data_IF_079130723628
#
_entry.id   IF_079130723628
#
_cell.length_a   1.000
_cell.length_b   1.000
_cell.length_c   1.000
_cell.angle_alpha   90.00
_cell.angle_beta   90.00
_cell.angle_gamma   90.00
#
_symmetry.space_group_name_H-M   'P 1'
#
loop_
_entity.id
_entity.type
_entity.pdbx_description
1 polymer ?
#
# COMPACT_ATOMS: atom_id res chain seq x y z
N UNK A 1 -37.58 -104.19 6.18
CA UNK A 1 -36.86 -104.03 7.44
C UNK A 1 -36.76 -102.77 7.86
N UNK A 2 -37.75 -102.48 9.42
CA UNK A 2 -38.21 -101.52 9.97
C UNK A 2 -36.94 -101.12 10.81
N UNK A 3 -36.84 -99.74 11.05
CA UNK A 3 -36.68 -98.45 12.22
C UNK A 3 -36.70 -97.10 12.11
N UNK A 4 -37.75 -96.20 11.71
CA UNK A 4 -38.58 -96.01 13.03
C UNK A 4 -37.57 -94.96 14.15
N UNK A 5 -38.07 -93.99 14.13
CA UNK A 5 -37.95 -92.99 15.03
C UNK A 5 -36.63 -91.98 15.29
N UNK A 6 -36.13 -91.33 15.51
CA UNK A 6 -36.87 -89.99 16.66
C UNK A 6 -36.69 -88.68 16.36
N UNK A 7 -38.37 -88.14 16.25
CA UNK A 7 -38.99 -86.81 16.32
C UNK A 7 -37.65 -85.57 17.67
N UNK A 8 -37.28 -84.48 17.04
CA UNK A 8 -37.53 -83.60 18.51
C UNK A 8 -37.58 -81.95 17.20
N UNK A 9 -38.28 -81.43 18.10
CA UNK A 9 -38.54 -79.77 17.65
C UNK A 9 -37.78 -79.76 18.83
N UNK A 10 -37.04 -78.08 18.63
CA UNK A 10 -37.02 -76.91 19.25
C UNK A 10 -37.39 -75.87 18.59
N UNK A 11 -38.64 -75.35 19.41
CA UNK A 11 -39.20 -73.75 19.06
C UNK A 11 -37.89 -73.16 19.56
N UNK A 12 -38.22 -72.31 18.05
CA UNK A 12 -37.42 -71.35 18.50
C UNK A 12 -38.43 -70.00 17.70
N UNK A 13 -39.53 -69.51 17.91
CA UNK A 13 -40.34 -68.58 17.90
C UNK A 13 -39.07 -67.20 18.29
N UNK A 14 -39.10 -66.78 17.39
CA UNK A 14 -38.15 -65.67 16.78
C UNK A 14 -38.32 -64.31 16.40
N UNK A 15 -39.68 -63.68 16.52
CA UNK A 15 -39.64 -62.39 16.24
C UNK A 15 -39.21 -61.98 14.93
N UNK A 16 -39.88 -62.55 13.43
CA UNK A 16 -40.33 -61.44 12.13
C UNK A 16 -40.86 -60.16 12.64
N UNK A 17 -39.74 -59.40 13.12
CA UNK A 17 -40.54 -57.79 13.47
C UNK A 17 -41.21 -57.13 12.17
N UNK A 18 -42.37 -56.40 13.09
CA UNK A 18 -43.34 -56.50 11.63
C UNK A 18 -42.74 -54.90 10.83
N UNK A 19 -42.53 -54.89 9.67
CA UNK A 19 -41.75 -54.14 9.33
C UNK A 19 -43.46 -53.25 8.73
N UNK A 20 -43.51 -52.60 9.58
CA UNK A 20 -44.29 -51.50 9.72
C UNK A 20 -44.62 -51.05 8.46
N UNK A 21 -45.67 -51.45 7.30
CA UNK A 21 -45.57 -51.11 6.23
C UNK A 21 -45.93 -49.57 6.17
N UNK A 22 -44.85 -48.86 6.25
CA UNK A 22 -45.20 -47.41 5.90
C UNK A 22 -45.74 -46.91 4.46
N UNK A 23 -47.06 -46.37 4.68
CA UNK A 23 -47.22 -45.59 3.34
C UNK A 23 -46.17 -45.47 2.33
N UNK A 24 -46.36 -45.28 1.06
CA UNK A 24 -45.66 -44.59 -0.13
C UNK A 24 -45.38 -43.09 0.22
N UNK A 25 -46.11 -42.54 0.84
CA UNK A 25 -46.22 -41.75 1.10
C UNK A 25 -45.28 -40.71 2.16
N UNK A 26 -45.24 -41.75 3.14
CA UNK A 26 -44.46 -41.42 4.58
C UNK A 26 -42.87 -41.94 4.26
N UNK A 27 -42.69 -42.82 3.14
CA UNK A 27 -41.32 -43.20 2.43
C UNK A 27 -40.96 -42.60 1.73
N UNK A 28 -41.70 -41.68 0.59
CA UNK A 28 -41.26 -40.58 0.03
C UNK A 28 -40.78 -39.04 1.12
N UNK A 29 -41.71 -38.93 1.75
CA UNK A 29 -41.21 -37.94 2.70
C UNK A 29 -40.02 -37.85 3.22
N UNK A 30 -39.87 -39.29 4.42
CA UNK A 30 -38.63 -39.76 4.52
C UNK A 30 -37.07 -39.30 3.66
N UNK A 31 -37.44 -40.17 2.55
CA UNK A 31 -36.47 -39.79 1.21
C UNK A 31 -36.53 -38.72 1.09
N UNK A 32 -37.44 -37.69 0.73
CA UNK A 32 -36.96 -36.40 0.41
C UNK A 32 -36.44 -35.55 1.69
N UNK A 33 -36.64 -36.11 3.02
CA UNK A 33 -35.75 -35.05 4.03
C UNK A 33 -34.49 -35.77 4.09
N UNK A 34 -33.96 -36.71 3.91
CA UNK A 34 -32.76 -37.51 3.57
C UNK A 34 -32.35 -36.89 2.33
N UNK A 35 -32.40 -36.53 1.10
CA UNK A 35 -31.94 -35.98 0.07
C UNK A 35 -31.79 -34.74 0.56
N UNK A 36 -32.56 -33.76 0.94
CA UNK A 36 -32.41 -32.28 1.53
C UNK A 36 -31.41 -32.49 2.53
N UNK A 37 -31.40 -33.17 3.26
CA UNK A 37 -30.17 -33.21 4.44
C UNK A 37 -28.84 -33.24 3.86
N UNK A 38 -28.57 -34.35 2.94
CA UNK A 38 -27.57 -34.52 2.15
C UNK A 38 -27.08 -33.75 1.76
N UNK A 39 -27.74 -32.84 1.05
CA UNK A 39 -27.50 -31.53 0.12
C UNK A 39 -26.88 -30.41 0.87
N UNK A 40 -27.68 -30.09 2.27
CA UNK A 40 -27.84 -28.96 3.15
C UNK A 40 -26.14 -28.93 3.87
N UNK A 41 -25.79 -30.68 4.19
CA UNK A 41 -24.57 -31.19 5.02
C UNK A 41 -23.41 -31.12 3.55
N UNK A 42 -23.68 -31.30 2.39
CA UNK A 42 -23.27 -31.37 1.36
C UNK A 42 -22.15 -30.38 1.10
N UNK A 43 -23.16 -28.81 1.07
CA UNK A 43 -23.40 -27.26 0.63
C UNK A 43 -22.61 -26.91 2.20
N UNK A 44 -22.88 -26.85 3.36
CA UNK A 44 -22.17 -26.25 3.80
C UNK A 44 -20.68 -26.80 4.23
N UNK A 45 -20.26 -28.24 3.93
CA UNK A 45 -19.16 -28.62 3.88
C UNK A 45 -18.35 -27.93 3.09
N UNK A 46 -18.66 -27.84 1.40
CA UNK A 46 -18.09 -27.32 0.46
C UNK A 46 -18.24 -25.64 0.86
N UNK A 47 -18.75 -25.05 1.57
CA UNK A 47 -18.77 -23.36 1.66
C UNK A 47 -17.83 -22.85 2.93
N UNK A 48 -17.55 -24.16 3.90
CA UNK A 48 -16.45 -24.16 4.92
C UNK A 48 -15.15 -24.51 3.99
N UNK A 49 -14.92 -25.77 3.07
CA UNK A 49 -14.00 -26.08 2.65
C UNK A 49 -13.27 -24.67 1.75
N UNK A 50 -13.93 -23.94 0.87
CA UNK A 50 -13.49 -23.02 0.21
C UNK A 50 -13.65 -21.73 1.37
N UNK A 51 -13.73 -21.69 2.16
CA UNK A 51 -13.55 -20.94 3.11
C UNK A 51 -14.51 -19.42 2.38
N UNK A 52 -15.79 -19.49 2.24
CA UNK A 52 -16.54 -18.83 1.40
C UNK A 52 -16.95 -17.50 2.57
N UNK A 53 -17.04 -18.09 3.77
CA UNK A 53 -17.02 -17.24 5.32
C UNK A 53 -16.14 -16.20 5.22
N UNK A 54 -14.72 -16.14 4.57
CA UNK A 54 -13.32 -15.77 5.22
C UNK A 54 -12.93 -15.72 6.70
N UNK A 55 -13.68 -17.04 7.49
CA UNK A 55 -13.48 -16.72 8.57
C UNK A 55 -12.29 -17.52 9.31
N UNK A 56 -11.38 -18.34 8.16
CA UNK A 56 -9.96 -18.67 8.50
C UNK A 56 -9.17 -17.70 7.99
N UNK A 57 -9.80 -17.20 6.96
CA UNK A 57 -8.52 -16.49 6.54
C UNK A 57 -8.30 -15.45 7.36
N UNK A 58 -9.68 -14.55 8.07
CA UNK A 58 -9.40 -13.51 8.98
C UNK A 58 -8.69 -13.70 10.31
N UNK A 59 -8.82 -15.20 10.86
CA UNK A 59 -8.04 -15.56 12.02
C UNK A 59 -6.97 -16.28 11.20
N UNK A 60 -6.00 -16.68 10.09
CA UNK A 60 -5.04 -16.40 10.31
C UNK A 60 -4.16 -14.72 10.21
N UNK A 61 -4.76 -13.89 9.36
CA UNK A 61 -4.41 -12.75 10.08
C UNK A 61 -4.21 -12.29 11.36
N UNK A 62 -5.17 -12.54 11.86
CA UNK A 62 -5.17 -12.34 13.72
C UNK A 62 -4.09 -12.60 14.40
N UNK A 63 -3.82 -14.24 13.63
CA UNK A 63 -3.11 -14.76 14.68
C UNK A 63 -1.27 -14.21 14.09
N UNK A 64 -1.39 -14.01 12.62
CA UNK A 64 -0.25 -13.37 12.15
C UNK A 64 -0.07 -12.22 12.66
N UNK A 65 -0.70 -10.88 13.06
CA UNK A 65 -1.09 -9.61 13.86
C UNK A 65 -0.72 -9.84 15.52
N UNK A 66 -1.24 -11.17 15.82
CA UNK A 66 -0.25 -11.13 17.48
C UNK A 66 0.71 -11.79 17.32
N UNK A 67 1.74 -12.28 16.58
CA UNK A 67 2.75 -12.68 16.53
C UNK A 67 3.00 -11.65 15.89
N UNK A 68 3.35 -10.65 15.29
CA UNK A 68 3.94 -9.60 15.21
C UNK A 68 4.31 -8.29 16.13
N UNK A 69 3.49 -8.37 17.27
CA UNK A 69 2.90 -7.81 18.48
C UNK A 69 3.88 -8.31 19.30
N UNK A 70 4.00 -9.85 19.47
CA UNK A 70 5.01 -10.54 20.91
C UNK A 70 6.37 -9.62 19.87
N UNK A 71 6.70 -9.95 18.59
CA UNK A 71 7.99 -9.36 18.17
C UNK A 71 8.57 -8.15 18.75
N UNK A 72 7.44 -7.85 18.30
CA UNK A 72 7.85 -5.87 18.63
C UNK A 72 8.00 -5.52 20.02
N UNK A 73 7.26 -6.32 20.86
CA UNK A 73 7.45 -6.45 22.01
C UNK A 73 9.20 -6.69 22.98
N UNK A 74 9.23 -7.82 21.90
CA UNK A 74 10.63 -8.78 22.03
C UNK A 74 12.10 -7.82 22.16
N UNK A 75 11.74 -6.79 20.91
CA UNK A 75 12.55 -5.84 20.02
C UNK A 75 12.62 -4.76 21.30
N UNK A 76 11.21 -4.46 21.71
CA UNK A 76 11.85 -3.05 22.77
C UNK A 76 12.14 -3.72 24.26
N UNK A 77 12.16 -4.71 24.45
CA UNK A 77 12.80 -4.95 25.94
C UNK A 77 14.02 -5.83 25.97
N UNK A 78 14.10 -6.24 24.48
CA UNK A 78 16.17 -6.32 24.04
C UNK A 78 16.71 -4.68 24.05
N UNK A 79 15.64 -3.66 23.18
CA UNK A 79 16.41 -2.44 23.34
C UNK A 79 16.55 -1.89 24.73
N UNK A 80 15.67 -2.23 25.50
CA UNK A 80 15.91 -1.49 26.88
C UNK A 80 17.15 -1.92 27.64
N UNK A 81 17.31 -3.25 27.09
CA UNK A 81 18.29 -3.71 28.31
C UNK A 81 19.18 -3.59 27.55
N UNK A 82 19.96 -3.32 26.32
CA UNK A 82 20.98 -3.04 25.77
C UNK A 82 21.75 -1.27 26.31
N UNK A 83 19.99 -0.42 26.09
CA UNK A 83 20.14 0.54 27.27
C UNK A 83 20.63 0.72 28.47
N UNK A 84 20.35 -0.50 29.27
CA UNK A 84 20.81 -0.60 30.75
C UNK A 84 22.53 -0.83 30.84
N UNK A 85 22.76 -1.62 29.73
CA UNK A 85 24.11 -2.22 29.49
C UNK A 85 24.90 -0.99 28.87
N UNK A 86 24.62 0.16 28.11
CA UNK A 86 26.26 0.76 28.12
C UNK A 86 26.69 1.26 29.18
N UNK A 87 28.03 0.92 29.23
CA UNK A 87 28.81 1.30 30.03
C UNK A 87 29.17 2.89 29.56
N UNK A 88 28.95 3.50 31.04
CA UNK A 88 29.38 5.14 30.63
C UNK A 88 30.94 5.04 30.51
N UNK A 89 31.03 5.52 29.43
CA UNK A 89 32.23 5.44 29.04
C UNK A 89 32.97 6.85 29.18
N UNK A 90 33.74 7.25 30.22
CA UNK A 90 33.95 8.08 31.06
C UNK A 90 35.27 8.34 29.88
N UNK A 91 34.31 9.31 29.13
CA UNK A 91 35.44 10.09 27.98
C UNK A 91 35.00 11.97 28.41
N UNK A 92 35.69 12.63 28.87
CA UNK A 92 35.69 13.82 29.47
C UNK A 92 35.27 14.59 28.94
N UNK A 93 34.40 15.54 29.63
CA UNK A 93 34.41 17.11 29.73
C UNK A 93 34.17 18.18 28.49
N UNK A 94 33.45 17.54 27.53
CA UNK A 94 32.94 18.06 26.27
C UNK A 94 31.40 17.68 25.89
N UNK A 95 30.64 18.74 27.14
CA UNK A 95 29.24 18.23 26.52
C UNK A 95 29.28 18.71 25.19
N UNK A 96 28.65 18.11 24.53
CA UNK A 96 28.13 18.01 23.08
C UNK A 96 27.18 19.34 23.12
N UNK A 97 28.15 20.66 22.55
CA UNK A 97 27.35 21.89 22.52
C UNK A 97 26.43 21.86 21.81
N UNK A 98 25.08 22.22 21.98
CA UNK A 98 23.65 22.08 21.47
C UNK A 98 23.99 23.53 19.96
N UNK A 99 24.12 23.34 18.42
CA UNK A 99 24.32 23.95 17.87
C UNK A 99 23.82 25.77 17.84
N UNK A 100 23.89 26.63 18.01
CA UNK A 100 23.70 27.50 18.01
C UNK A 100 22.54 27.50 17.07
N UNK A 101 21.25 28.01 17.44
CA UNK A 101 20.30 28.35 16.48
C UNK A 101 20.55 29.32 14.90
N UNK A 102 21.89 30.36 14.95
CA UNK A 102 22.42 30.69 13.84
C UNK A 102 22.61 29.69 12.84
N UNK A 103 23.81 28.91 13.62
CA UNK A 103 24.71 27.99 12.80
C UNK A 103 23.58 27.06 11.95
N UNK A 104 22.97 26.36 12.58
CA UNK A 104 21.43 25.24 12.10
C UNK A 104 21.00 26.32 10.61
N UNK A 105 20.81 27.68 11.30
CA UNK A 105 19.91 28.55 9.68
C UNK A 105 21.22 28.42 8.48
N UNK A 106 22.53 28.58 8.65
CA UNK A 106 23.61 28.78 7.89
C UNK A 106 23.54 27.16 7.02
N UNK A 107 24.15 25.87 8.19
CA UNK A 107 23.40 24.51 7.39
C UNK A 107 22.68 24.43 7.09
N UNK A 108 21.12 25.03 6.95
CA UNK A 108 20.04 24.70 6.39
C UNK A 108 19.91 25.54 4.84
N UNK A 109 20.48 26.86 4.99
CA UNK A 109 21.03 27.53 4.06
C UNK A 109 21.95 27.06 3.14
N UNK A 110 22.80 26.31 2.99
CA UNK A 110 23.76 25.66 2.60
C UNK A 110 23.44 24.57 1.53
N UNK A 111 22.24 23.41 2.55
CA UNK A 111 21.91 22.46 2.62
C UNK A 111 21.08 22.69 0.84
N UNK A 112 20.25 23.77 1.21
CA UNK A 112 18.92 24.22 0.18
C UNK A 112 19.88 24.45 -1.21
N UNK A 113 21.27 25.67 -1.04
CA UNK A 113 22.19 26.23 -2.14
C UNK A 113 22.97 24.56 -3.00
N UNK A 114 23.38 23.58 -2.10
CA UNK A 114 23.56 22.66 -3.00
C UNK A 114 22.89 21.36 -3.05
N UNK A 115 21.28 21.94 -2.70
CA UNK A 115 20.53 21.00 -3.54
C UNK A 115 20.35 21.27 -5.11
N UNK A 116 20.45 22.21 -5.81
CA UNK A 116 19.78 22.80 -6.80
C UNK A 116 18.92 23.61 -6.57
N UNK A 117 18.15 24.31 -6.09
CA UNK A 117 16.83 25.12 -5.91
C UNK A 117 17.35 26.01 -6.24
N UNK A 118 16.84 27.29 -6.61
CA UNK A 118 17.00 28.34 -7.26
C UNK A 118 16.27 29.70 -5.90
N UNK A 119 16.92 30.87 -6.05
CA UNK A 119 16.00 31.71 -5.39
C UNK A 119 15.16 31.27 -3.92
N UNK A 120 15.96 30.86 -3.35
CA UNK A 120 15.50 30.16 -2.06
C UNK A 120 15.25 31.42 -0.84
N UNK A 121 13.89 31.67 -0.47
CA UNK A 121 13.70 32.40 0.66
C UNK A 121 13.63 32.00 1.66
N UNK A 122 14.54 31.51 3.18
CA UNK A 122 14.12 30.63 4.44
C UNK A 122 13.56 31.83 5.63
N UNK A 123 12.27 31.81 5.91
CA UNK A 123 11.62 32.01 6.99
C UNK A 123 11.46 31.24 7.95
N UNK A 124 12.04 32.10 9.37
CA UNK A 124 11.57 31.57 10.85
C UNK A 124 10.04 31.89 10.48
N UNK A 125 9.09 31.20 10.87
CA UNK A 125 7.76 30.89 11.41
C UNK A 125 7.57 31.64 12.51
N UNK A 126 6.84 32.97 13.09
CA UNK A 126 7.38 33.49 14.22
C UNK A 126 7.18 32.42 15.26
N UNK A 127 8.01 32.15 16.66
CA UNK A 127 7.46 31.41 17.61
C UNK A 127 6.27 32.64 18.52
N UNK A 128 5.72 32.49 18.39
CA UNK A 128 4.34 32.81 19.19
C UNK A 128 4.66 31.46 20.39
N UNK A 129 5.45 31.65 21.32
CA UNK A 129 5.48 30.52 22.26
C UNK A 129 6.72 29.81 22.13
N UNK A 130 7.62 28.87 22.38
CA UNK A 130 8.53 27.83 22.82
C UNK A 130 7.67 26.73 22.07
N UNK A 131 7.34 25.83 21.59
CA UNK A 131 6.51 24.67 21.84
C UNK A 131 7.22 23.64 22.84
N UNK A 132 6.32 23.79 24.04
CA UNK A 132 6.76 22.72 24.97
C UNK A 132 8.18 21.55 24.57
N UNK A 133 8.07 21.44 23.41
CA UNK A 133 9.18 20.20 23.34
C UNK A 133 10.24 21.05 22.04
N UNK A 134 10.43 22.59 22.41
CA UNK A 134 12.02 23.06 21.98
C UNK A 134 12.04 23.04 20.48
N UNK A 135 11.11 22.46 19.60
CA UNK A 135 10.54 22.84 18.07
C UNK A 135 10.52 24.55 17.61
N UNK A 136 11.38 24.23 16.56
CA UNK A 136 11.52 25.55 15.93
C UNK A 136 11.01 25.56 14.26
N UNK A 137 10.05 26.04 14.07
CA UNK A 137 9.51 25.75 12.20
C UNK A 137 10.02 26.54 11.81
N UNK A 138 10.73 26.55 10.04
CA UNK A 138 11.05 27.40 9.36
C UNK A 138 10.15 26.93 8.08
N UNK A 139 10.24 28.18 7.31
CA UNK A 139 9.46 28.04 5.45
C UNK A 139 10.77 28.06 4.60
N UNK A 140 10.69 27.06 3.78
CA UNK A 140 11.90 27.77 2.38
C UNK A 140 10.84 27.30 1.61
N UNK A 141 11.02 28.42 0.95
CA UNK A 141 10.20 28.67 -0.50
C UNK A 141 11.51 28.76 -1.48
N UNK A 142 10.95 28.03 -2.53
CA UNK A 142 12.60 27.84 -3.86
C UNK A 142 11.56 27.96 -5.40
N UNK A 143 12.66 27.77 -6.21
CA UNK A 143 12.45 26.97 -7.07
C UNK A 143 13.11 25.70 -7.88
N UNK A 144 12.62 24.88 -8.20
CA UNK A 144 13.15 23.93 -8.64
C UNK A 144 12.67 22.50 -9.15
N UNK A 145 13.11 21.51 -9.60
CA UNK A 145 12.90 20.16 -10.42
C UNK A 145 12.54 19.33 -9.04
N UNK A 146 11.90 18.37 -9.19
CA UNK A 146 11.71 17.15 -8.33
C UNK A 146 13.28 16.58 -7.98
N UNK A 147 14.05 16.38 -8.65
CA UNK A 147 15.54 16.08 -8.43
C UNK A 147 16.26 17.00 -6.96
N UNK A 148 15.86 18.52 -7.57
CA UNK A 148 16.40 19.36 -6.37
C UNK A 148 15.70 19.41 -5.30
N UNK A 149 14.04 18.98 -5.31
CA UNK A 149 13.65 18.76 -3.69
C UNK A 149 14.00 17.48 -3.16
N UNK A 150 14.39 16.30 -4.09
CA UNK A 150 14.88 15.13 -3.18
C UNK A 150 16.00 15.38 -2.73
N UNK A 151 17.22 16.03 -3.07
CA UNK A 151 18.45 16.15 -2.92
C UNK A 151 18.40 17.11 -1.62
N UNK A 152 17.44 17.76 -1.52
CA UNK A 152 17.16 18.45 -0.23
C UNK A 152 16.76 17.92 1.00
N UNK A 153 15.66 17.05 0.22
CA UNK A 153 15.17 16.63 1.52
C UNK A 153 16.08 15.73 1.92
N UNK A 154 16.88 14.81 0.91
CA UNK A 154 17.58 13.74 1.58
C UNK A 154 18.64 14.50 2.18
N UNK A 155 19.22 15.86 1.99
CA UNK A 155 20.19 16.59 2.56
C UNK A 155 19.96 16.83 4.11
N UNK A 156 17.98 16.47 4.86
CA UNK A 156 17.76 16.86 6.21
C UNK A 156 18.43 15.61 6.70
N UNK A 157 18.35 14.61 6.12
CA UNK A 157 18.93 13.22 7.00
C UNK A 157 20.26 13.17 7.41
N UNK A 158 20.92 14.15 6.85
CA UNK A 158 22.46 14.41 7.15
C UNK A 158 22.68 15.65 7.64
N UNK A 159 21.45 15.96 8.06
CA UNK A 159 21.57 17.86 9.23
C UNK A 159 21.86 17.17 10.84
N UNK A 160 23.01 18.46 11.54
CA UNK A 160 23.62 18.11 12.74
C UNK A 160 22.65 17.54 14.34
N UNK A 161 20.97 18.16 13.64
CA UNK A 161 19.92 17.59 14.57
C UNK A 161 18.76 17.18 13.78
N UNK A 162 17.78 16.85 14.88
CA UNK A 162 16.60 16.44 14.05
C UNK A 162 15.92 17.59 13.39
N UNK A 163 15.97 17.75 12.24
CA UNK A 163 14.78 18.84 11.21
C UNK A 163 13.69 17.26 10.30
N UNK A 164 12.78 17.47 10.19
CA UNK A 164 11.58 16.92 9.92
C UNK A 164 10.81 17.93 8.97
N UNK A 165 10.45 17.55 7.93
CA UNK A 165 9.77 18.05 7.02
C UNK A 165 8.22 17.98 7.00
N UNK A 166 7.85 18.90 7.86
CA UNK A 166 6.17 19.13 8.30
C UNK A 166 5.41 19.45 7.27
N UNK A 167 5.43 19.96 6.06
CA UNK A 167 5.01 20.19 5.25
C UNK A 167 5.25 20.40 3.83
N UNK A 168 4.57 20.36 2.73
CA UNK A 168 5.71 20.42 1.17
C UNK A 168 4.09 20.57 0.17
N UNK A 169 4.69 21.76 -0.41
CA UNK A 169 3.53 22.07 -1.71
C UNK A 169 4.93 22.62 -2.99
N UNK A 170 3.79 21.79 -3.90
CA UNK A 170 4.92 21.93 -5.47
C UNK A 170 3.77 22.48 -6.18
N UNK A 171 3.81 23.52 -6.50
CA UNK A 171 3.42 24.51 -7.36
C UNK A 171 3.42 24.06 -9.05
N UNK A 172 3.24 23.97 -10.34
CA UNK A 172 3.87 24.35 -11.35
C UNK A 172 3.90 25.33 -11.60
N UNK A 173 4.90 25.89 -12.06
CA UNK A 173 5.68 26.76 -12.80
C UNK A 173 5.59 26.99 -14.21
N UNK A 174 6.37 28.43 -14.28
CA UNK A 174 6.17 28.22 -16.44
C UNK A 174 7.87 27.76 -16.83
N UNK A 175 8.74 28.43 -15.75
CA UNK A 175 10.14 27.88 -15.96
C UNK A 175 10.70 26.88 -14.98
N UNK A 176 10.46 26.67 -13.98
CA UNK A 176 10.85 25.67 -13.05
C UNK A 176 9.51 25.33 -11.94
N UNK A 177 9.05 24.47 -11.30
CA UNK A 177 8.48 24.23 -9.70
C UNK A 177 8.40 25.44 -8.44
N UNK A 178 7.55 25.24 -8.49
CA UNK A 178 7.70 26.61 -7.12
C UNK A 178 7.49 25.69 -5.91
N UNK A 179 8.30 25.19 -5.11
CA UNK A 179 8.45 24.89 -3.96
C UNK A 179 8.85 25.14 -2.98
N UNK A 180 7.35 25.08 -1.67
CA UNK A 180 7.07 25.76 -0.43
C UNK A 180 7.70 24.47 0.71
N UNK A 181 7.79 24.48 1.63
CA UNK A 181 8.39 23.73 2.37
C UNK A 181 8.76 23.86 3.77
N UNK A 182 8.10 23.73 4.70
CA UNK A 182 7.88 23.84 6.65
C UNK A 182 8.97 22.72 6.69
N UNK A 183 9.76 22.87 7.65
CA UNK A 183 10.51 21.83 8.37
C UNK A 183 10.81 22.03 9.82
N UNK A 184 10.27 21.36 10.59
CA UNK A 184 10.10 21.33 12.03
C UNK A 184 11.98 20.91 12.73
N UNK A 185 12.75 21.84 13.31
CA UNK A 185 14.18 22.12 13.74
C UNK A 185 14.00 21.38 15.11
N UNK A 186 14.69 20.53 16.33
CA UNK A 186 14.40 20.48 17.08
C UNK A 186 16.18 19.95 17.10
N UNK A 187 16.40 21.18 18.21
CA UNK A 187 18.14 21.43 18.15
C UNK A 187 18.34 20.33 19.73
N UNK A 188 17.30 20.21 20.43
CA UNK A 188 18.00 19.65 21.46
C UNK A 188 18.23 17.47 21.35
N UNK A 189 17.15 17.32 19.46
CA UNK A 189 17.70 15.70 19.21
C UNK A 189 18.85 16.10 18.49
N UNK A 190 19.63 15.16 18.55
CA UNK A 190 20.62 14.59 17.64
C UNK A 190 20.33 13.77 16.66
N UNK A 191 20.64 14.33 15.23
CA UNK A 191 20.40 13.51 14.26
C UNK A 191 20.27 12.01 14.47
N UNK A 192 19.55 11.29 13.59
CA UNK A 192 19.15 9.65 13.85
C UNK A 192 20.69 9.14 13.32
N UNK A 193 20.99 8.61 14.01
CA UNK A 193 22.49 7.61 13.18
C UNK A 193 21.96 6.49 12.49
N UNK A 194 21.79 7.04 11.84
CA UNK A 194 22.01 6.38 10.19
C UNK A 194 22.24 4.88 10.27
N UNK A 195 22.30 3.70 11.08
CA UNK A 195 22.87 2.73 10.85
C UNK A 195 22.54 1.96 9.71
N UNK A 196 21.68 2.65 8.76
CA UNK A 196 21.25 1.40 8.13
C UNK A 196 20.81 1.76 6.74
N UNK A 197 21.42 1.63 5.67
CA UNK A 197 21.36 2.02 3.87
C UNK A 197 21.76 3.26 4.05
N UNK A 198 22.87 3.42 3.35
CA UNK A 198 22.70 4.79 1.71
C UNK A 198 21.24 4.30 1.44
N UNK A 199 20.22 5.46 1.79
CA UNK A 199 18.91 5.12 1.07
C UNK A 199 19.34 5.33 -0.20
N UNK A 200 19.11 4.43 -1.78
CA UNK A 200 19.81 4.19 -2.62
C UNK A 200 19.19 5.68 -3.57
N UNK A 201 20.29 6.73 -3.59
CA UNK A 201 19.97 7.90 -4.35
C UNK A 201 19.69 6.77 -5.72
N UNK A 202 18.23 7.29 -5.72
CA UNK A 202 17.42 7.09 -7.10
C UNK A 202 18.05 7.67 -8.44
N UNK A 203 19.69 7.31 -8.32
CA UNK A 203 20.25 7.38 -9.88
C UNK A 203 19.30 6.52 -11.10
N UNK A 204 18.92 7.06 -11.75
CA UNK A 204 18.65 7.45 -13.22
C UNK A 204 17.63 6.27 -13.47
N UNK A 205 16.46 6.86 -13.60
CA UNK A 205 15.86 7.14 -14.67
C UNK A 205 15.70 8.18 -15.32
N UNK A 206 15.82 8.72 -16.41
CA UNK A 206 15.51 10.12 -16.91
C UNK A 206 13.67 9.73 -16.88
N UNK A 207 13.45 9.76 -16.21
CA UNK A 207 11.58 10.38 -15.96
C UNK A 207 11.58 11.66 -16.41
N UNK A 208 10.72 12.07 -16.92
CA UNK A 208 10.14 13.52 -17.07
C UNK A 208 10.03 14.15 -15.32
N UNK A 209 10.55 15.16 -15.29
CA UNK A 209 10.66 15.66 -13.78
C UNK A 209 8.37 15.96 -13.93
N UNK A 210 7.98 15.21 -12.87
CA UNK A 210 6.70 15.56 -12.49
C UNK A 210 6.34 16.61 -12.42
N UNK A 211 7.10 17.64 -12.07
CA UNK A 211 6.59 18.68 -12.06
C UNK A 211 7.57 19.94 -13.24
N UNK A 212 7.83 19.42 -14.31
CA UNK A 212 8.31 19.85 -15.53
C UNK A 212 7.20 20.50 -16.15
N UNK A 213 7.51 21.45 -17.49
CA UNK A 213 6.28 21.61 -18.18
C UNK A 213 6.21 20.53 -18.83
N UNK A 214 5.08 20.34 -19.00
CA UNK A 214 4.13 19.65 -20.51
C UNK A 214 5.04 20.07 -21.40
N UNK A 215 6.46 18.83 -21.77
CA UNK A 215 6.82 19.27 -22.99
C UNK A 215 6.51 18.53 -23.67
N UNK A 216 6.23 19.24 -25.07
CA UNK A 216 5.31 19.12 -26.43
C UNK A 216 6.99 18.13 -27.47
N UNK A 217 6.48 16.76 -26.59
CA UNK A 217 7.36 16.13 -27.84
C UNK A 217 6.44 14.54 -27.64
N UNK A 218 5.37 14.55 -27.34
CA UNK A 218 4.42 13.36 -27.37
C UNK A 218 2.94 13.76 -27.86
N UNK A 219 2.82 14.64 -28.72
CA UNK A 219 1.59 15.30 -29.50
C UNK A 219 1.16 14.75 -30.35
N UNK A 220 1.03 13.39 -30.02
CA UNK A 220 0.25 12.63 -31.22
C UNK A 220 -0.84 11.65 -30.37
N UNK A 221 -0.67 11.50 -29.27
CA UNK A 221 -1.13 10.52 -28.19
C UNK A 221 -1.60 10.93 -26.86
N UNK A 222 -1.06 12.43 -26.49
CA UNK A 222 -1.36 12.75 -25.38
C UNK A 222 -2.42 13.42 -25.38
N UNK A 223 -3.13 13.39 -25.84
CA UNK A 223 -4.62 14.31 -26.16
C UNK A 223 -5.83 13.29 -25.80
N UNK A 224 -4.91 11.90 -25.82
CA UNK A 224 -6.00 10.34 -26.17
C UNK A 224 -6.22 10.62 -24.60
N UNK A 225 -7.87 10.96 -24.40
CA UNK A 225 -8.46 10.71 -23.48
C UNK A 225 -9.18 9.62 -23.19
N UNK A 226 -9.32 8.80 -21.63
CA UNK A 226 -10.11 7.78 -21.52
C UNK A 226 -11.06 8.33 -21.90
N UNK A 227 -12.22 7.87 -22.63
CA UNK A 227 -13.35 8.06 -22.41
C UNK A 227 -14.74 7.11 -21.74
N UNK A 228 -14.09 5.65 -21.87
CA UNK A 228 -14.83 4.37 -21.29
C UNK A 228 -13.95 3.23 -21.08
N UNK A 229 -14.40 2.15 -20.10
CA UNK A 229 -14.08 0.84 -20.03
C UNK A 229 -14.87 -0.05 -19.75
N UNK A 230 -14.95 -0.92 -20.31
CA UNK A 230 -15.85 -2.30 -20.25
C UNK A 230 -15.07 -3.78 -20.20
N UNK A 231 -15.53 -4.22 -18.90
CA UNK A 231 -14.85 -5.15 -18.72
C UNK A 231 -15.97 -6.69 -18.50
N UNK A 232 -15.65 -8.03 -18.80
CA UNK A 232 -15.90 -8.90 -18.17
C UNK A 232 -15.08 -9.45 -17.72
N UNK A 233 -16.14 -11.14 -17.03
CA UNK A 233 -14.45 -11.86 -16.01
C UNK A 233 -13.34 -12.23 -16.94
N UNK A 234 -12.76 -12.25 -18.02
CA UNK A 234 -11.94 -12.75 -18.62
C UNK A 234 -11.25 -11.63 -19.43
N UNK A 235 -11.71 -10.74 -20.01
CA UNK A 235 -11.27 -9.42 -20.94
C UNK A 235 -11.48 -8.00 -20.56
N UNK A 236 -10.95 -7.21 -20.67
CA UNK A 236 -11.20 -5.80 -20.72
C UNK A 236 -10.48 -5.08 -21.91
N UNK A 237 -11.97 -3.80 -22.07
CA UNK A 237 -11.64 -2.87 -23.47
C UNK A 237 -11.79 -1.50 -22.87
N UNK A 238 -10.63 -0.88 -23.02
CA UNK A 238 -10.58 0.64 -23.25
C UNK A 238 -11.07 1.28 -24.49
N UNK A 239 -11.75 2.42 -24.12
CA UNK A 239 -11.96 3.57 -25.00
C UNK A 239 -11.43 4.92 -25.19
N UNK A 240 -10.29 4.87 -25.84
CA UNK A 240 -9.60 6.31 -26.35
C UNK A 240 -10.38 6.97 -27.12
N UNK A 241 -10.49 8.52 -26.62
CA UNK A 241 -10.62 10.05 -27.38
C UNK A 241 -9.58 10.14 -28.54
N UNK A 242 -9.43 10.49 -29.50
CA UNK A 242 -7.86 11.20 -29.40
C UNK A 242 -8.09 12.80 -29.71
N UNK A 243 -9.69 13.63 -29.70
CA UNK A 243 -9.70 14.89 -29.02
C UNK A 243 -10.48 15.16 -30.71
N UNK A 244 -9.94 14.70 -31.56
CA UNK A 244 -11.03 14.88 -33.12
C UNK A 244 -12.26 14.07 -33.03
N UNK A 245 -12.71 13.45 -32.33
CA UNK A 245 -13.69 12.81 -32.43
C UNK A 245 -13.59 11.87 -32.88
N UNK A 246 -12.96 10.92 -32.95
CA UNK A 246 -12.49 9.65 -33.11
C UNK A 246 -12.32 8.75 -32.14
N UNK A 247 -12.84 7.59 -31.65
CA UNK A 247 -12.51 6.62 -30.74
C UNK A 247 -12.02 5.52 -31.04
N UNK A 248 -11.04 4.97 -30.35
CA UNK A 248 -9.92 3.91 -30.16
C UNK A 248 -10.63 3.08 -29.64
N UNK A 249 -11.03 1.72 -29.54
CA UNK A 249 -11.10 0.61 -29.27
C UNK A 249 -10.15 -0.53 -28.60
N UNK A 250 -9.56 -0.31 -27.35
CA UNK A 250 -7.95 -1.45 -27.18
C UNK A 250 -7.91 -2.17 -25.88
N UNK A 251 -7.37 -3.23 -26.35
CA UNK A 251 -7.36 -4.20 -25.06
C UNK A 251 -5.89 -4.42 -24.37
N UNK A 252 -5.71 -5.13 -23.42
CA UNK A 252 -4.45 -5.69 -22.32
C UNK A 252 -3.50 -6.34 -23.94
N UNK A 253 -2.23 -5.09 -24.17
CA UNK A 253 -1.91 -5.89 -25.00
C UNK A 253 -1.57 -4.72 -26.47
N UNK A 254 -2.71 -4.00 -26.39
CA UNK A 254 -2.70 -2.71 -27.67
C UNK A 254 -1.75 -1.64 -27.74
N UNK A 255 -1.41 -1.28 -28.63
CA UNK A 255 -0.71 0.23 -28.35
C UNK A 255 -1.21 1.08 -28.75
N UNK A 256 -1.23 2.28 -27.99
CA UNK A 256 -2.00 3.66 -27.76
C UNK A 256 -0.73 4.85 -27.41
N UNK A 257 -0.64 5.17 -29.22
CA UNK A 257 0.41 5.94 -29.28
C UNK A 257 2.36 5.10 -29.02
N UNK A 258 2.74 6.26 -28.32
CA UNK A 258 3.94 5.14 -27.41
C UNK A 258 4.17 3.60 -26.80
N UNK A 259 2.83 4.31 -25.88
CA UNK A 259 2.52 3.19 -24.87
C UNK A 259 1.93 2.05 -25.20
N UNK A 260 1.79 0.80 -24.06
CA UNK A 260 0.95 -0.31 -24.47
C UNK A 260 0.42 -0.42 -23.31
N UNK A 261 -1.22 -0.99 -23.25
CA UNK A 261 -1.87 -1.06 -22.75
C UNK A 261 -1.52 -2.57 -21.75
N UNK A 262 -1.48 -2.62 -20.30
CA UNK A 262 -0.99 -3.57 -19.57
C UNK A 262 -2.16 -3.72 -18.74
N UNK A 263 -3.30 -3.09 -18.23
CA UNK A 263 -4.47 -3.68 -17.33
C UNK A 263 -5.70 -2.61 -17.69
N UNK A 264 -6.56 -3.13 -18.14
CA UNK A 264 -8.34 -2.58 -17.98
C UNK A 264 -8.90 -2.90 -16.78
N UNK A 265 -9.15 -1.76 -15.87
CA UNK A 265 -9.88 -1.52 -14.87
C UNK A 265 -11.18 -0.64 -14.72
N UNK A 266 -12.54 -0.95 -13.94
CA UNK A 266 -13.33 -0.46 -14.19
C UNK A 266 -13.62 1.17 -14.18
N UNK A 267 -12.19 1.60 -13.95
CA UNK A 267 -12.65 3.33 -13.95
C UNK A 267 -11.01 3.31 -14.14
N UNK A 268 -10.20 2.63 -14.90
CA UNK A 268 -8.79 2.87 -15.31
C UNK A 268 -8.28 2.33 -16.50
N UNK A 269 -6.99 2.41 -17.03
CA UNK A 269 -6.15 2.17 -17.76
C UNK A 269 -4.66 1.95 -17.19
N UNK A 270 -4.02 1.24 -17.14
CA UNK A 270 -2.48 0.87 -16.85
C UNK A 270 -1.77 1.08 -18.21
N UNK A 271 -1.08 1.81 -18.37
CA UNK A 271 -0.58 1.60 -19.62
C UNK A 271 1.12 1.34 -19.06
N UNK A 272 2.02 1.01 -20.41
CA UNK A 272 3.62 1.00 -20.10
C UNK A 272 4.03 1.45 -21.29
N UNK A 273 5.03 2.58 -20.95
CA UNK A 273 6.30 2.78 -21.68
C UNK A 273 7.24 2.73 -21.91
N UNK A 274 8.02 3.20 -22.80
CA UNK A 274 9.88 2.92 -22.48
C UNK A 274 10.22 3.35 -21.24
N UNK A 275 9.72 4.71 -20.85
CA UNK A 275 9.87 4.92 -19.24
C UNK A 275 9.36 4.61 -18.02
N UNK A 276 8.07 3.67 -18.11
CA UNK A 276 7.94 3.20 -17.25
C UNK A 276 6.38 3.02 -17.22
N UNK A 277 5.30 2.16 -15.88
CA UNK A 277 4.20 2.18 -16.16
C UNK A 277 3.52 3.05 -15.90
N UNK A 278 2.72 3.74 -16.10
CA UNK A 278 1.38 5.19 -15.63
C UNK A 278 -0.10 4.84 -15.58
N UNK A 279 -1.20 5.63 -15.06
CA UNK A 279 -2.33 4.92 -14.98
C UNK A 279 -3.40 6.26 -15.66
N UNK A 280 -3.85 5.90 -16.49
CA UNK A 280 -5.23 7.29 -17.00
C UNK A 280 -5.97 6.23 -16.09
N UNK A 281 -6.86 7.76 -15.59
CA UNK A 281 -8.29 7.68 -15.15
C UNK A 281 -9.40 7.83 -16.43
N UNK A 282 -10.80 7.82 -15.75
CA UNK A 282 -12.02 8.06 -16.74
C UNK A 282 -11.99 9.39 -16.26
N UNK A 283 -11.83 10.40 -17.46
CA UNK A 283 -12.13 11.72 -16.87
C UNK A 283 -13.62 12.03 -16.73
N UNK A 284 -14.05 12.93 -15.72
CA UNK A 284 -15.52 12.88 -15.08
C UNK A 284 -16.19 14.03 -16.45
N UNK A 285 -15.44 14.41 -17.46
CA UNK A 285 -15.98 15.16 -18.30
C UNK A 285 -16.36 16.79 -17.91
N UNK A 286 -15.37 17.34 -16.95
CA UNK A 286 -15.52 18.11 -16.63
C UNK A 286 -15.13 19.31 -16.95
N UNK A 287 -15.45 19.41 -17.83
CA UNK A 287 -15.14 21.13 -18.43
C UNK A 287 -15.00 22.33 -17.94
N UNK A 288 -14.10 23.25 -17.63
CA UNK A 288 -14.29 24.38 -16.77
C UNK A 288 -15.05 25.59 -17.55
#
# INVERSE_FOLDING_TARGET
MMALAHRSALRGDGRRGGMRRMSPAAAHFAGCGLAFAAVLAGGIHLANAADWSGLAHSRALLAAAQMREADARRVLVAAARQRGVQPAAAHGDRSPRTPEWAALMLELADRAASSGLRDVSIEPLRADGAVPDGRRSVRIVAYGGFRALLQMVGGLARFPVLAVPSALRVERGKEAARVEMSVDVFPELPAPTSTGGEAPVLADTPGADPFGEAGSSEAEWAAARLAGTIRDGHAGLALFDDGDGAFTAVVPGDTVGAARVVRVDPVAVTLATADGAYRVTLDDGRRP
#
